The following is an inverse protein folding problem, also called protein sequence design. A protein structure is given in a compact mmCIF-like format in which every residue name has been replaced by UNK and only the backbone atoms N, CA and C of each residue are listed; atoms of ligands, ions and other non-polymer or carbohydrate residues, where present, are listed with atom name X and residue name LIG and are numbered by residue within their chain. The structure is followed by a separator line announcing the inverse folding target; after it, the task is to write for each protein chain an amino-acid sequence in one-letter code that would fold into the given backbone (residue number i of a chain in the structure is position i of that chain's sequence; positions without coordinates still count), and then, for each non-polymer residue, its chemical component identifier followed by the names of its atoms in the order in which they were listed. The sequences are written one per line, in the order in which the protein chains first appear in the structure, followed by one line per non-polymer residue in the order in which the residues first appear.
data_IF_638911270745
#
_entry.id   IF_638911270745
#
_cell.length_a   1.000
_cell.length_b   1.000
_cell.length_c   1.000
_cell.angle_alpha   90.00
_cell.angle_beta   90.00
_cell.angle_gamma   90.00
#
_symmetry.space_group_name_H-M   'P 1'
#
loop_
_entity.id
_entity.type
_entity.pdbx_description
1 polymer ?
#
# COMPACT_ATOMS: atom_id res chain seq x y z
N UNK A 1 13.07 -47.76 15.65
CA UNK A 1 12.42 -46.53 14.78
C UNK A 1 11.93 -45.30 16.02
N UNK A 2 13.21 -44.24 15.99
CA UNK A 2 12.61 -44.16 16.85
C UNK A 2 13.29 -42.17 16.69
N UNK A 3 12.23 -41.59 15.97
CA UNK A 3 12.30 -40.81 15.20
C UNK A 3 11.45 -39.83 14.38
N UNK A 4 10.32 -40.84 14.30
CA UNK A 4 9.35 -40.53 13.19
C UNK A 4 8.13 -39.59 13.88
N UNK A 5 8.35 -38.86 14.87
CA UNK A 5 7.50 -38.40 15.74
C UNK A 5 7.64 -37.31 15.69
N UNK A 6 9.10 -36.54 15.12
CA UNK A 6 9.52 -34.83 15.44
C UNK A 6 9.17 -34.66 14.14
N UNK A 7 8.87 -35.34 13.21
CA UNK A 7 8.81 -34.48 11.77
C UNK A 7 6.90 -33.80 11.86
N UNK A 8 6.75 -34.66 12.31
CA UNK A 8 4.71 -34.10 12.30
C UNK A 8 4.63 -32.72 13.11
N UNK A 9 5.49 -32.64 14.23
CA UNK A 9 5.76 -31.70 15.31
C UNK A 9 6.49 -30.15 14.95
N UNK A 10 6.97 -30.69 14.29
CA UNK A 10 8.19 -29.51 13.84
C UNK A 10 6.97 -28.99 12.50
N UNK A 11 6.71 -29.92 11.82
CA UNK A 11 5.42 -29.04 10.58
C UNK A 11 4.01 -28.38 11.13
N UNK A 12 3.74 -28.84 12.28
CA UNK A 12 2.77 -27.70 12.95
C UNK A 12 3.26 -26.39 13.64
N UNK A 13 4.27 -27.14 13.91
CA UNK A 13 4.81 -25.51 14.81
C UNK A 13 4.72 -24.75 13.25
N UNK A 14 5.41 -25.06 12.33
CA UNK A 14 6.29 -24.15 10.65
C UNK A 14 4.40 -23.92 10.14
N UNK A 15 4.04 -24.81 10.11
CA UNK A 15 2.27 -24.31 9.68
C UNK A 15 1.50 -23.23 10.72
N UNK A 16 1.36 -23.12 11.83
CA UNK A 16 1.06 -22.35 12.46
C UNK A 16 2.40 -20.99 12.39
N UNK A 17 3.44 -20.97 12.46
CA UNK A 17 4.64 -19.65 12.19
C UNK A 17 4.22 -19.02 11.39
N UNK A 18 3.27 -19.53 9.99
CA UNK A 18 3.65 -19.16 8.69
C UNK A 18 2.05 -18.23 8.92
N UNK A 19 0.83 -18.88 10.08
CA UNK A 19 -0.02 -17.86 9.66
C UNK A 19 0.00 -16.68 10.51
N UNK A 20 1.00 -16.12 11.25
CA UNK A 20 1.36 -14.64 11.40
C UNK A 20 2.24 -14.15 10.71
N UNK A 21 2.50 -14.43 9.64
CA UNK A 21 3.80 -13.86 8.70
C UNK A 21 2.61 -12.99 7.76
N UNK A 22 1.52 -12.77 7.97
CA UNK A 22 1.01 -11.29 7.26
C UNK A 22 1.71 -10.47 6.66
N UNK A 23 2.12 -10.28 5.57
CA UNK A 23 3.14 -9.10 5.62
C UNK A 23 2.86 -8.26 5.87
N UNK A 24 3.81 -7.42 6.85
CA UNK A 24 3.54 -5.98 7.35
C UNK A 24 2.45 -5.18 6.46
N UNK A 25 1.62 -4.75 6.33
CA UNK A 25 0.26 -3.83 5.43
C UNK A 25 2.15 -2.16 6.21
N UNK A 26 2.98 -2.22 5.76
CA UNK A 26 3.30 -1.09 5.41
C UNK A 26 2.47 0.34 5.97
N UNK A 27 2.04 0.70 7.10
CA UNK A 27 1.47 1.27 7.58
C UNK A 27 0.90 2.83 7.26
N UNK A 28 1.88 2.83 6.10
CA UNK A 28 2.27 4.50 5.42
C UNK A 28 1.40 4.39 4.15
N UNK A 29 1.22 2.96 4.00
CA UNK A 29 -0.23 2.81 2.39
C UNK A 29 -1.61 3.20 2.34
N UNK A 30 -1.68 4.38 2.12
CA UNK A 30 -3.34 5.04 2.00
C UNK A 30 -3.43 4.80 0.87
N UNK A 31 -5.10 3.99 0.93
CA UNK A 31 -5.76 3.62 -0.29
C UNK A 31 -6.53 4.75 -0.72
N UNK A 32 -6.00 5.34 -2.03
CA UNK A 32 -6.88 6.79 -2.52
C UNK A 32 -7.54 6.51 -3.97
N UNK A 33 -7.32 7.60 -4.21
CA UNK A 33 -8.34 7.73 -5.65
C UNK A 33 -7.91 8.65 -6.54
N UNK A 34 -7.74 8.97 -7.92
CA UNK A 34 -6.65 9.21 -9.19
C UNK A 34 -7.76 9.69 -10.06
N UNK A 35 -7.64 10.50 -10.40
CA UNK A 35 -8.43 10.93 -11.91
C UNK A 35 -7.67 10.89 -13.13
N UNK A 36 -7.52 9.89 -13.20
CA UNK A 36 -6.49 9.03 -14.41
C UNK A 36 -6.74 9.55 -15.82
N UNK A 37 -5.83 9.01 -16.68
CA UNK A 37 -6.35 9.35 -18.39
C UNK A 37 -7.93 8.38 -18.49
N UNK A 38 -8.18 7.35 -17.70
CA UNK A 38 -9.29 6.36 -18.09
C UNK A 38 -10.71 7.12 -16.56
N UNK A 39 -10.07 7.97 -16.55
CA UNK A 39 -11.28 8.79 -15.34
C UNK A 39 -10.67 8.21 -13.56
N UNK A 40 -11.77 7.86 -12.99
CA UNK A 40 -11.27 7.64 -11.26
C UNK A 40 -10.54 5.82 -11.54
N UNK A 41 -9.83 6.18 -10.49
CA UNK A 41 -8.58 4.99 -10.59
C UNK A 41 -8.29 5.10 -9.06
N UNK A 42 -8.48 3.62 -8.33
CA UNK A 42 -7.64 3.34 -7.02
C UNK A 42 -6.10 3.36 -7.17
N UNK A 43 -5.86 3.80 -6.13
CA UNK A 43 -3.78 3.79 -6.06
C UNK A 43 -3.43 3.66 -4.63
N UNK A 44 -2.64 2.41 -4.65
CA UNK A 44 -1.96 2.71 -3.08
C UNK A 44 -0.51 3.36 -2.80
N UNK A 45 -0.76 4.21 -2.32
CA UNK A 45 0.36 5.40 -1.89
C UNK A 45 0.60 5.92 -0.53
N UNK A 46 2.46 5.65 -0.62
CA UNK A 46 2.84 5.59 1.00
C UNK A 46 2.84 7.33 1.28
N UNK A 47 1.78 7.90 1.66
CA UNK A 47 1.43 9.04 2.12
C UNK A 47 1.45 9.68 3.42
N UNK A 48 2.34 9.75 4.01
CA UNK A 48 2.08 10.40 5.36
C UNK A 48 1.62 11.87 5.65
N UNK A 49 0.19 11.39 6.36
CA UNK A 49 -0.78 12.56 6.48
C UNK A 49 -0.11 14.22 6.86
N UNK A 50 -0.01 14.99 6.30
CA UNK A 50 0.64 15.88 6.65
C UNK A 50 -0.51 17.66 5.92
N UNK A 51 0.29 18.43 5.54
CA UNK A 51 -0.22 20.02 4.80
C UNK A 51 0.16 19.59 3.16
N UNK A 52 1.13 19.17 3.11
CA UNK A 52 1.28 19.11 1.14
C UNK A 52 0.67 18.47 0.41
N UNK A 53 0.33 18.76 -0.73
CA UNK A 53 -0.35 17.64 -1.53
C UNK A 53 0.30 16.62 -1.81
N UNK A 54 -0.39 15.32 -1.78
CA UNK A 54 0.13 13.86 -1.87
C UNK A 54 -0.37 14.03 -3.44
N UNK A 55 1.13 13.88 -4.43
CA UNK A 55 0.76 13.35 -5.68
C UNK A 55 1.60 12.42 -6.30
N UNK A 56 0.83 11.77 -7.37
CA UNK A 56 1.50 10.31 -7.60
C UNK A 56 1.66 10.75 -9.45
N UNK A 57 2.79 10.08 -9.73
CA UNK A 57 2.97 9.95 -11.39
C UNK A 57 3.02 8.78 -12.12
N UNK A 58 2.54 8.46 -12.41
CA UNK A 58 3.24 7.01 -13.77
C UNK A 58 4.46 7.12 -14.55
N UNK A 59 5.20 6.23 -14.03
CA UNK A 59 6.06 6.18 -15.20
C UNK A 59 5.98 5.42 -16.33
N UNK A 60 6.54 5.97 -17.88
CA UNK A 60 7.34 7.08 -17.80
C UNK A 60 6.02 8.53 -18.20
N UNK A 61 5.34 8.37 -17.97
CA UNK A 61 4.38 10.03 -17.62
C UNK A 61 5.20 10.64 -17.31
N UNK A 62 5.63 11.78 -17.40
CA UNK A 62 5.53 13.39 -16.08
C UNK A 62 4.08 13.81 -15.94
N UNK A 63 3.25 13.65 -15.52
CA UNK A 63 1.99 13.65 -15.74
C UNK A 63 1.89 13.70 -14.11
N UNK A 64 1.62 14.86 -13.26
CA UNK A 64 1.20 14.59 -11.67
C UNK A 64 0.04 14.10 -11.60
N UNK A 65 -0.61 13.69 -10.68
CA UNK A 65 -2.20 13.24 -10.31
C UNK A 65 -2.63 13.33 -9.02
N UNK A 66 -2.70 14.13 -8.43
CA UNK A 66 -3.52 14.80 -7.02
C UNK A 66 -4.00 12.99 -6.61
N UNK A 67 -3.74 12.87 -5.61
CA UNK A 67 -4.57 11.55 -4.98
C UNK A 67 -5.92 12.29 -3.72
N UNK A 68 -7.17 12.01 -3.83
CA UNK A 68 -7.89 11.64 -3.68
C UNK A 68 -8.61 10.15 -2.27
N UNK A 69 -9.15 10.86 -1.24
CA UNK A 69 -9.91 9.84 -0.39
C UNK A 69 -10.91 9.07 -0.98
N UNK A 70 -12.02 9.83 -1.78
CA UNK A 70 -13.09 9.03 -2.62
C UNK A 70 -12.81 10.09 -3.78
N UNK A 71 -13.86 8.75 -4.68
CA UNK A 71 -13.97 9.76 -6.10
C UNK A 71 -14.48 11.11 -6.73
N UNK A 72 -13.57 11.89 -6.15
CA UNK A 72 -14.61 13.02 -6.29
C UNK A 72 -13.36 14.12 -5.94
N UNK A 73 -13.29 15.66 -6.08
CA UNK A 73 -12.36 16.56 -5.86
C UNK A 73 -12.49 17.26 -4.76
N UNK A 74 -13.83 16.51 -3.54
CA UNK A 74 -13.85 17.57 -2.33
C UNK A 74 -12.98 16.94 -0.89
N UNK A 75 -12.41 15.77 -1.75
CA UNK A 75 -11.38 15.20 -0.42
C UNK A 75 -10.22 15.03 -0.82
N UNK A 76 -9.10 16.08 -1.45
CA UNK A 76 -7.66 15.58 -1.58
C UNK A 76 -6.69 15.04 -0.81
N UNK A 77 -6.08 14.02 -0.46
CA UNK A 77 -5.18 13.54 0.44
C UNK A 77 -4.01 14.38 0.65
N UNK A 78 -3.73 14.41 1.49
CA UNK A 78 -2.45 15.68 2.26
C UNK A 78 -1.10 14.77 2.58
N UNK A 79 0.01 14.76 2.34
CA UNK A 79 1.53 14.51 2.71
C UNK A 79 2.24 15.36 3.33
N UNK A 80 3.11 14.78 4.27
CA UNK A 80 3.91 16.32 5.11
C UNK A 80 5.30 16.16 4.28
N UNK A 81 5.21 15.81 3.15
CA UNK A 81 6.42 16.33 1.74
C UNK A 81 5.75 16.26 1.07
N UNK A 82 6.37 17.26 -0.04
CA UNK A 82 5.93 17.51 -1.25
C UNK A 82 6.73 16.60 -2.02
N UNK A 83 6.28 15.60 -2.00
CA UNK A 83 7.41 14.22 -2.17
C UNK A 83 6.60 13.54 -3.91
N UNK A 84 7.09 13.58 -4.80
CA UNK A 84 5.70 12.96 -5.46
C UNK A 84 6.21 11.12 -5.70
N UNK A 85 5.20 10.33 -5.66
CA UNK A 85 5.06 9.21 -5.75
C UNK A 85 4.82 8.77 -7.42
N UNK A 86 6.20 8.21 -7.76
CA UNK A 86 6.50 7.33 -8.48
C UNK A 86 5.71 5.71 -8.57
N UNK A 87 4.34 5.69 -9.53
CA UNK A 87 3.70 4.45 -9.65
C UNK A 87 4.20 3.28 -10.82
#
# INVERSE_FOLDING_TARGET
MKNQFLLPVLAMILAVGMSFTTLEANEGYVTGWIDGPNGWEQVNVDCEMGDFDCEVRFLPNPTHYQVYLTQGYSNPLKSVSEEVIDL
#
